data_IF_843002739403
#
_entry.id   IF_843002739403
#
_cell.length_a   1.000
_cell.length_b   1.000
_cell.length_c   1.000
_cell.angle_alpha   90.00
_cell.angle_beta   90.00
_cell.angle_gamma   90.00
#
_symmetry.space_group_name_H-M   'P 1'
#
loop_
_entity.id
_entity.type
_entity.pdbx_description
1 polymer ?
#
# COMPACT_ATOMS: atom_id res chain seq x y z
N UNK A 1 -17.06 24.40 -10.30
CA UNK A 1 -17.71 23.36 -10.19
C UNK A 1 -18.33 23.23 -11.32
N UNK A 2 -17.84 21.95 -11.97
CA UNK A 2 -17.96 21.26 -13.41
C UNK A 2 -19.16 20.52 -13.10
N UNK A 3 -19.93 20.55 -14.26
CA UNK A 3 -21.34 19.67 -14.33
C UNK A 3 -21.13 18.64 -13.99
N UNK A 4 -21.76 17.84 -14.01
CA UNK A 4 -22.00 16.62 -14.30
C UNK A 4 -22.33 15.54 -15.84
N UNK A 5 -22.02 16.54 -16.54
CA UNK A 5 -22.08 16.90 -18.08
C UNK A 5 -20.41 16.54 -18.46
N UNK A 6 -19.65 17.10 -17.52
CA UNK A 6 -18.40 17.84 -18.01
C UNK A 6 -17.35 16.05 -18.49
N UNK A 7 -17.84 15.61 -17.98
CA UNK A 7 -17.18 14.31 -18.09
C UNK A 7 -17.29 13.90 -19.58
N UNK A 8 -15.76 13.27 -20.20
CA UNK A 8 -15.66 12.89 -21.37
C UNK A 8 -16.40 11.56 -21.66
N UNK A 9 -17.04 11.20 -23.00
CA UNK A 9 -17.67 9.89 -23.00
C UNK A 9 -16.82 8.88 -23.51
N UNK A 10 -17.41 7.60 -23.33
CA UNK A 10 -16.65 6.32 -23.28
C UNK A 10 -15.50 6.12 -24.47
N UNK A 11 -16.07 6.84 -25.78
CA UNK A 11 -15.26 6.68 -26.87
C UNK A 11 -14.07 7.25 -27.02
N UNK A 12 -14.63 8.69 -26.67
CA UNK A 12 -13.03 9.41 -25.91
C UNK A 12 -12.12 8.78 -24.84
N UNK A 13 -12.17 8.57 -23.84
CA UNK A 13 -11.58 7.95 -23.09
C UNK A 13 -11.04 6.50 -23.96
N UNK A 14 -11.61 5.70 -24.54
CA UNK A 14 -11.03 4.87 -25.10
C UNK A 14 -9.91 5.11 -25.46
N UNK A 15 -10.52 5.93 -26.64
CA UNK A 15 -9.11 6.42 -27.96
C UNK A 15 -7.96 7.53 -27.24
N UNK A 16 -8.01 7.84 -26.30
CA UNK A 16 -7.28 8.64 -25.55
C UNK A 16 -5.90 7.96 -24.96
N UNK A 17 -6.96 6.80 -23.95
CA UNK A 17 -6.46 5.50 -23.79
C UNK A 17 -4.95 4.90 -24.36
N UNK A 18 -5.75 4.97 -25.36
CA UNK A 18 -5.35 3.61 -26.69
C UNK A 18 -3.96 4.30 -27.08
N UNK A 19 -4.11 5.79 -27.38
CA UNK A 19 -3.25 6.82 -27.73
C UNK A 19 -1.71 6.55 -26.63
N UNK A 20 -2.24 6.64 -25.28
CA UNK A 20 -1.49 7.04 -24.52
C UNK A 20 -0.48 5.67 -24.28
N UNK A 21 -1.20 4.48 -24.91
CA UNK A 21 -0.39 2.74 -25.02
C UNK A 21 0.18 2.34 -25.83
N UNK A 22 -0.31 3.18 -26.56
CA UNK A 22 0.24 3.22 -28.42
C UNK A 22 -0.63 1.80 -28.89
N UNK A 23 -1.61 1.82 -29.25
CA UNK A 23 -2.66 0.79 -29.22
C UNK A 23 -3.51 1.11 -30.29
N UNK A 24 -3.33 2.14 -30.98
CA UNK A 24 -4.29 2.76 -31.89
C UNK A 24 -4.28 2.64 -32.82
N UNK A 25 -4.99 1.76 -34.01
CA UNK A 25 -4.94 1.56 -35.03
C UNK A 25 -5.21 2.96 -36.28
N UNK A 26 -4.92 3.12 -37.16
CA UNK A 26 -5.11 4.18 -38.10
C UNK A 26 -6.55 5.05 -38.31
N UNK A 27 -7.59 4.35 -37.90
CA UNK A 27 -8.96 4.61 -38.16
C UNK A 27 -8.97 5.39 -36.72
N UNK A 28 -8.94 4.47 -35.52
CA UNK A 28 -8.97 5.58 -34.39
C UNK A 28 -8.57 6.56 -34.42
N UNK A 29 -7.08 6.55 -34.87
CA UNK A 29 -6.22 7.58 -34.78
C UNK A 29 -7.22 8.87 -35.21
N UNK A 30 -7.10 8.58 -36.57
CA UNK A 30 -7.99 9.66 -37.43
C UNK A 30 -9.09 10.41 -36.64
N UNK A 31 -10.17 9.22 -35.51
CA UNK A 31 -11.02 9.63 -35.35
C UNK A 31 -10.54 10.37 -34.36
N UNK A 32 -10.02 9.80 -32.76
CA UNK A 32 -9.35 10.80 -32.17
C UNK A 32 -8.84 12.57 -32.18
N UNK A 33 -7.81 12.50 -33.44
CA UNK A 33 -8.07 13.63 -34.04
C UNK A 33 -8.88 15.14 -34.08
N UNK A 34 -10.03 14.34 -34.75
CA UNK A 34 -11.50 15.07 -35.37
C UNK A 34 -11.90 15.22 -33.90
N UNK A 35 -11.70 14.49 -33.12
CA UNK A 35 -12.39 15.03 -32.08
C UNK A 35 -11.69 16.07 -31.28
N UNK A 36 -10.12 15.75 -31.20
CA UNK A 36 -9.56 17.11 -30.11
C UNK A 36 -9.77 18.33 -31.04
N UNK A 37 -9.79 17.98 -32.68
CA UNK A 37 -10.09 19.30 -33.17
C UNK A 37 -11.34 20.07 -32.69
N UNK A 38 -12.72 19.41 -32.58
CA UNK A 38 -13.48 20.03 -32.88
C UNK A 38 -14.39 19.83 -31.35
N UNK A 39 -13.88 19.45 -30.62
CA UNK A 39 -14.40 19.17 -29.14
C UNK A 39 -13.17 19.65 -27.85
N UNK A 40 -13.26 21.37 -27.30
CA UNK A 40 -12.61 21.93 -26.71
C UNK A 40 -12.28 21.06 -25.20
N UNK A 41 -13.19 20.50 -24.85
CA UNK A 41 -13.46 19.42 -23.92
C UNK A 41 -12.58 18.31 -23.97
N UNK A 42 -12.92 17.80 -25.26
CA UNK A 42 -11.78 16.85 -25.50
C UNK A 42 -10.62 16.57 -25.58
N UNK A 43 -10.25 18.12 -26.21
CA UNK A 43 -8.89 18.37 -26.20
C UNK A 43 -8.28 18.66 -24.41
N UNK A 44 -9.16 19.36 -23.45
CA UNK A 44 -8.71 19.26 -22.40
C UNK A 44 -8.70 17.76 -21.61
N UNK A 45 -9.31 17.07 -21.90
CA UNK A 45 -9.18 15.68 -21.34
C UNK A 45 -8.36 15.08 -21.78
N UNK A 46 -7.81 15.03 -22.97
CA UNK A 46 -6.92 14.48 -23.66
C UNK A 46 -5.45 14.53 -23.06
N UNK A 47 -5.08 16.10 -22.55
CA UNK A 47 -4.13 17.22 -21.76
C UNK A 47 -3.79 16.68 -20.58
N UNK A 48 -5.24 16.59 -19.87
CA UNK A 48 -5.00 16.00 -18.66
C UNK A 48 -4.88 14.62 -18.35
N UNK A 49 -4.99 13.72 -19.00
CA UNK A 49 -5.03 12.09 -19.16
C UNK A 49 -3.49 12.25 -19.75
N UNK A 50 -2.63 13.28 -20.39
CA UNK A 50 -1.28 12.87 -20.80
C UNK A 50 -0.09 13.50 -19.62
N UNK A 51 -0.43 14.92 -19.22
CA UNK A 51 -0.36 14.31 -18.22
C UNK A 51 -0.49 14.19 -17.06
N UNK A 52 -1.51 13.56 -16.36
CA UNK A 52 -1.58 12.00 -15.58
C UNK A 52 -0.46 11.42 -15.81
N UNK A 53 -0.76 10.38 -17.23
CA UNK A 53 0.47 9.96 -17.34
C UNK A 53 1.75 9.98 -17.02
N UNK A 54 2.50 11.04 -17.86
CA UNK A 54 3.75 11.88 -17.23
C UNK A 54 4.10 11.80 -15.82
N UNK A 55 2.80 12.65 -14.88
CA UNK A 55 3.16 12.54 -13.50
C UNK A 55 3.19 10.98 -12.92
N UNK A 56 2.90 10.10 -13.55
CA UNK A 56 2.93 8.78 -13.03
C UNK A 56 3.85 8.27 -13.43
N UNK A 57 4.45 8.44 -14.99
CA UNK A 57 5.59 8.09 -15.16
C UNK A 57 6.99 8.32 -14.38
N UNK A 58 6.80 9.64 -14.35
CA UNK A 58 8.09 10.47 -12.74
C UNK A 58 7.64 9.46 -11.78
N UNK A 59 7.11 9.41 -11.15
CA UNK A 59 6.73 8.94 -9.77
C UNK A 59 7.30 7.65 -10.29
N UNK A 60 6.55 6.42 -10.92
CA UNK A 60 6.80 5.35 -11.20
C UNK A 60 8.00 4.61 -12.57
N UNK A 61 9.25 5.50 -12.49
CA UNK A 61 10.13 5.54 -13.25
C UNK A 61 11.37 4.99 -12.66
N UNK A 62 12.31 4.35 -13.05
CA UNK A 62 12.99 3.37 -12.62
C UNK A 62 13.79 4.27 -11.65
N UNK A 63 14.02 3.85 -10.46
CA UNK A 63 14.70 4.82 -9.60
C UNK A 63 16.19 4.66 -10.05
N UNK A 64 16.92 6.26 -10.11
CA UNK A 64 18.23 6.22 -10.52
C UNK A 64 19.01 5.25 -9.85
N UNK A 65 19.80 4.22 -10.95
CA UNK A 65 20.72 3.39 -10.59
C UNK A 65 22.10 4.09 -10.83
N UNK A 66 22.88 3.99 -9.35
CA UNK A 66 23.85 4.43 -9.41
C UNK A 66 25.01 3.98 -9.52
N UNK A 67 25.89 3.35 -10.24
CA UNK A 67 26.82 2.44 -9.84
C UNK A 67 28.05 3.40 -9.40
N UNK A 68 28.24 3.05 -8.15
CA UNK A 68 29.65 3.68 -7.78
C UNK A 68 30.56 2.12 -7.54
N UNK A 69 31.79 2.45 -8.46
CA UNK A 69 32.87 1.68 -8.72
C UNK A 69 34.13 2.09 -7.58
N UNK A 70 34.26 1.63 -6.47
CA UNK A 70 35.74 2.07 -5.65
C UNK A 70 36.60 1.05 -5.90
N UNK A 71 37.72 1.28 -5.98
CA UNK A 71 38.93 1.01 -6.80
C UNK A 71 40.11 1.09 -5.37
N UNK A 72 40.70 0.17 -4.47
CA UNK A 72 41.29 -0.02 -3.85
C UNK A 72 42.31 -0.51 -3.67
N UNK A 73 43.57 0.19 -3.91
CA UNK A 73 45.24 -0.16 -4.18
C UNK A 73 45.60 0.11 -2.96
N UNK A 74 46.16 -1.55 -1.93
CA UNK A 74 46.38 -1.68 -1.04
C UNK A 74 47.94 -2.12 -1.03
N UNK A 75 49.25 -1.81 -0.73
CA UNK A 75 50.48 -1.89 -0.45
C UNK A 75 50.48 -2.31 0.80
N UNK A 76 50.62 -4.13 1.08
CA UNK A 76 51.57 -4.00 2.16
C UNK A 76 52.37 -4.24 2.33
N UNK A 77 53.34 -3.87 3.40
CA UNK A 77 54.96 -4.22 3.46
C UNK A 77 55.41 -4.37 4.38
N UNK A 78 55.77 -6.13 5.19
CA UNK A 78 56.60 -5.87 6.59
C UNK A 78 58.11 -6.52 5.71
N UNK A 79 59.10 -6.05 6.04
CA UNK A 79 60.55 -6.72 5.68
C UNK A 79 60.44 -6.49 3.98
N UNK A 80 61.41 -7.19 3.40
CA UNK A 80 61.65 -7.26 1.88
C UNK A 80 60.58 -7.50 0.75
N UNK A 81 59.29 -8.10 1.27
CA UNK A 81 58.30 -8.72 0.53
C UNK A 81 56.90 -7.77 0.47
N UNK A 82 56.82 -6.98 -0.63
CA UNK A 82 55.84 -6.06 -0.52
C UNK A 82 54.86 -6.62 -1.39
N UNK A 83 53.39 -6.54 -0.92
CA UNK A 83 52.31 -7.60 -1.55
C UNK A 83 50.91 -6.04 -1.71
N UNK A 84 50.34 -6.23 -2.87
CA UNK A 84 49.88 -5.61 -3.75
C UNK A 84 48.56 -6.04 -3.60
N UNK A 85 47.53 -5.89 -3.19
CA UNK A 85 45.97 -5.92 -3.24
C UNK A 85 45.45 -5.37 -4.22
N UNK A 86 44.39 -5.56 -5.13
CA UNK A 86 43.90 -4.70 -5.90
C UNK A 86 42.22 -5.17 -5.50
N UNK A 87 41.78 -4.31 -5.05
CA UNK A 87 40.38 -4.35 -4.62
C UNK A 87 39.64 -4.17 -5.50
N UNK A 88 38.44 -4.32 -6.21
CA UNK A 88 37.79 -3.93 -6.78
C UNK A 88 36.38 -4.04 -5.79
N UNK A 89 35.12 -3.37 -5.35
CA UNK A 89 34.15 -2.97 -4.90
C UNK A 89 33.23 -2.87 -6.15
N UNK A 90 32.02 -3.31 -6.48
CA UNK A 90 30.69 -2.82 -6.95
C UNK A 90 30.18 -2.54 -5.60
N UNK A 91 29.64 -1.35 -5.55
CA UNK A 91 28.03 -0.95 -5.20
C UNK A 91 27.07 -1.06 -6.18
N UNK A 92 26.23 -1.03 -6.40
CA UNK A 92 24.77 -0.97 -7.14
C UNK A 92 24.09 -0.76 -6.04
N UNK A 93 23.81 1.14 -6.04
CA UNK A 93 22.97 1.50 -5.82
C UNK A 93 21.52 1.48 -6.21
N UNK A 94 20.03 1.12 -5.71
CA UNK A 94 18.87 1.00 -5.84
C UNK A 94 18.26 2.13 -5.02
N UNK A 95 17.43 3.39 -5.28
CA UNK A 95 17.16 4.28 -4.65
C UNK A 95 16.89 5.76 -5.22
N UNK A 96 15.39 5.81 -4.91
CA UNK A 96 14.80 7.31 -5.00
C UNK A 96 14.62 7.72 -3.80
N UNK A 97 15.41 8.88 -3.33
CA UNK A 97 15.05 9.27 -1.68
C UNK A 97 15.38 8.40 -0.97
N UNK A 98 16.77 8.49 -0.35
CA UNK A 98 16.99 8.49 1.07
C UNK A 98 16.73 7.21 2.29
N UNK A 99 17.15 6.14 1.65
CA UNK A 99 17.99 5.05 2.56
C UNK A 99 18.29 4.20 1.35
N UNK A 100 19.58 2.96 1.77
CA UNK A 100 20.34 2.48 0.28
C UNK A 100 20.26 0.83 1.07
N UNK A 101 19.32 0.23 0.61
CA UNK A 101 19.85 -1.16 0.05
C UNK A 101 21.21 -1.59 -0.23
N UNK A 102 22.10 -2.25 0.69
CA UNK A 102 23.56 -2.64 0.41
C UNK A 102 23.72 -3.90 0.29
N UNK A 103 23.92 -4.34 -1.28
CA UNK A 103 24.55 -5.70 -1.59
C UNK A 103 25.94 -5.72 -1.56
N UNK A 104 26.54 -6.24 -1.34
CA UNK A 104 27.91 -6.52 -0.86
C UNK A 104 28.16 -8.32 -1.79
N UNK A 105 28.70 -7.67 -3.12
CA UNK A 105 28.93 -8.57 -3.58
C UNK A 105 30.03 -8.88 -3.79
N UNK A 106 31.33 -10.23 -3.35
CA UNK A 106 32.79 -10.46 -3.42
C UNK A 106 32.80 -11.27 -4.18
N UNK A 107 33.74 -11.23 -5.26
CA UNK A 107 33.93 -11.37 -6.44
C UNK A 107 35.47 -12.20 -6.31
N UNK A 108 35.51 -13.95 -6.40
CA UNK A 108 36.58 -14.38 -6.25
C UNK A 108 37.86 -13.98 -7.21
N UNK A 109 38.78 -14.01 -6.56
CA UNK A 109 39.61 -13.74 -7.71
C UNK A 109 40.41 -14.64 -8.83
N UNK A 110 40.46 -13.91 -9.69
CA UNK A 110 40.98 -14.43 -11.41
C UNK A 110 42.27 -14.56 -11.38
N UNK A 111 43.02 -15.61 -11.52
CA UNK A 111 44.45 -15.70 -11.82
C UNK A 111 44.64 -16.03 -13.14
N UNK A 112 45.44 -14.15 -13.31
CA UNK A 112 45.31 -14.63 -14.83
C UNK A 112 47.21 -14.03 -14.80
N UNK A 113 47.64 -15.29 -15.38
CA UNK A 113 49.54 -15.23 -15.71
C UNK A 113 49.34 -14.34 -16.70
N UNK A 114 49.27 -13.04 -16.95
CA UNK A 114 50.36 -12.32 -18.19
C UNK A 114 50.41 -11.39 -17.71
N UNK A 115 51.27 -10.42 -17.40
CA UNK A 115 51.52 -8.74 -16.84
C UNK A 115 51.11 -7.61 -18.13
N UNK A 116 51.55 -7.94 -19.49
CA UNK A 116 51.54 -7.57 -20.64
C UNK A 116 50.00 -7.15 -21.02
N UNK A 117 49.02 -7.84 -20.38
CA UNK A 117 47.52 -7.10 -20.95
C UNK A 117 47.05 -6.37 -19.62
N UNK A 118 47.67 -6.83 -18.33
CA UNK A 118 47.18 -5.39 -17.50
C UNK A 118 47.47 -4.44 -17.55
N UNK A 119 49.07 -4.23 -18.13
CA UNK A 119 49.01 -2.90 -18.39
C UNK A 119 48.21 -1.67 -19.86
N UNK A 120 47.90 -2.21 -20.51
CA UNK A 120 47.56 -1.82 -21.78
C UNK A 120 45.53 -1.79 -21.06
N UNK A 121 44.97 -2.48 -20.60
CA UNK A 121 43.90 -2.52 -20.16
C UNK A 121 43.51 -1.05 -18.95
N UNK A 122 45.02 -0.99 -18.14
CA UNK A 122 45.01 0.11 -17.48
C UNK A 122 45.26 1.96 -18.35
N UNK A 123 45.74 1.37 -19.26
CA UNK A 123 46.11 2.92 -20.01
C UNK A 123 44.93 3.16 -20.38
N UNK A 124 43.98 2.03 -21.07
CA UNK A 124 42.90 2.09 -21.57
C UNK A 124 42.12 3.12 -20.62
N UNK A 125 41.94 1.96 -19.65
CA UNK A 125 40.50 2.79 -18.24
C UNK A 125 41.13 4.69 -18.20
N UNK A 126 42.57 4.81 -18.00
CA UNK A 126 42.40 6.00 -17.47
C UNK A 126 42.37 6.91 -18.58
N UNK A 127 42.84 6.82 -20.04
CA UNK A 127 42.14 7.14 -21.31
C UNK A 127 40.49 7.69 -21.33
N UNK A 128 40.21 6.49 -21.18
CA UNK A 128 38.39 6.95 -20.78
C UNK A 128 37.86 7.97 -19.84
N UNK A 129 38.80 7.66 -18.78
CA UNK A 129 38.29 8.39 -17.16
C UNK A 129 38.93 10.14 -17.57
N UNK A 130 39.98 10.28 -18.09
CA UNK A 130 40.10 11.22 -18.48
C UNK A 130 39.44 12.03 -19.95
N UNK A 131 38.78 11.46 -20.65
CA UNK A 131 37.82 11.39 -21.73
C UNK A 131 36.35 12.08 -20.58
N UNK A 132 35.72 11.34 -19.95
CA UNK A 132 34.77 11.47 -19.35
C UNK A 132 34.96 12.79 -18.18
N UNK A 133 36.12 12.91 -17.94
CA UNK A 133 36.52 13.77 -16.70
C UNK A 133 36.17 15.67 -17.83
N UNK A 134 37.07 15.49 -18.90
CA UNK A 134 36.96 16.88 -19.80
C UNK A 134 35.34 16.98 -20.53
N UNK A 135 34.32 16.03 -20.70
CA UNK A 135 33.05 15.77 -21.26
C UNK A 135 32.47 16.72 -19.80
N UNK A 136 32.57 16.05 -18.59
CA UNK A 136 32.02 16.48 -17.16
C UNK A 136 32.40 17.98 -17.47
N UNK A 137 33.80 18.36 -17.34
CA UNK A 137 34.16 19.92 -16.96
C UNK A 137 33.46 20.98 -18.46
N UNK A 138 33.12 20.26 -19.47
CA UNK A 138 32.50 20.89 -20.55
C UNK A 138 31.03 21.49 -20.29
N UNK A 139 30.38 20.29 -19.83
CA UNK A 139 29.33 21.19 -19.19
C UNK A 139 28.94 21.69 -18.44
N UNK A 140 29.76 22.15 -17.19
CA UNK A 140 29.79 23.16 -16.24
C UNK A 140 29.43 24.17 -16.40
N UNK A 141 29.05 24.91 -17.21
CA UNK A 141 28.80 26.32 -17.88
C UNK A 141 27.47 26.28 -18.34
N UNK A 142 26.71 26.23 -16.94
CA UNK A 142 25.18 27.07 -16.98
C UNK A 142 24.85 26.59 -16.12
N UNK A 143 25.20 27.00 -14.49
CA UNK A 143 24.65 27.19 -13.55
C UNK A 143 23.43 28.33 -13.18
N UNK A 144 22.07 27.71 -12.87
CA UNK A 144 21.35 28.52 -12.93
C UNK A 144 21.50 29.41 -11.18
N UNK A 145 20.75 30.84 -10.83
CA UNK A 145 21.16 31.28 -10.03
C UNK A 145 20.74 30.77 -8.33
N UNK A 146 21.61 31.51 -7.62
CA UNK A 146 21.41 31.05 -6.15
C UNK A 146 20.20 31.64 -5.67
N UNK A 147 19.43 30.86 -5.39
CA UNK A 147 18.41 31.05 -5.28
C UNK A 147 16.86 30.80 -5.13
N UNK A 148 16.81 29.69 -5.93
CA UNK A 148 15.51 28.89 -6.37
C UNK A 148 15.48 27.99 -5.64
N UNK A 149 14.15 27.48 -4.85
CA UNK A 149 14.28 26.08 -3.76
C UNK A 149 14.27 24.98 -4.41
N UNK A 150 14.45 23.97 -3.55
CA UNK A 150 14.69 22.52 -4.67
C UNK A 150 13.55 22.30 -4.77
N UNK A 151 13.87 21.02 -6.07
CA UNK A 151 12.50 20.63 -6.70
C UNK A 151 11.91 19.67 -5.08
N UNK A 152 12.48 19.15 -4.04
CA UNK A 152 11.99 18.26 -3.37
C UNK A 152 11.16 18.62 -2.02
N UNK A 153 11.10 20.43 -1.89
CA UNK A 153 10.03 20.81 -1.47
C UNK A 153 8.80 21.90 -1.84
N UNK A 154 9.35 21.49 -3.17
CA UNK A 154 7.67 21.75 -3.65
C UNK A 154 6.62 20.73 -4.08
N UNK A 155 6.10 20.27 -3.40
CA UNK A 155 4.38 19.30 -3.12
C UNK A 155 4.58 18.68 -1.94
N UNK A 156 5.15 18.42 -1.03
CA UNK A 156 4.66 18.09 -0.10
C UNK A 156 3.11 18.33 0.34
N UNK A 157 2.26 17.75 0.24
CA UNK A 157 0.92 18.58 0.76
C UNK A 157 1.15 18.66 2.39
N UNK A 158 0.80 19.93 2.82
CA UNK A 158 1.10 20.11 4.71
C UNK A 158 0.09 19.53 5.16
N UNK A 159 0.37 18.94 6.13
CA UNK A 159 0.20 18.02 6.73
C UNK A 159 -1.67 18.06 6.77
N UNK A 160 -2.23 17.21 6.02
CA UNK A 160 -3.29 17.11 6.18
C UNK A 160 -3.86 16.08 7.26
N UNK A 161 -4.08 17.11 8.61
CA UNK A 161 -4.69 16.28 10.05
C UNK A 161 -5.36 15.21 10.01
N UNK A 162 -4.55 13.81 9.76
CA UNK A 162 -6.04 12.96 9.48
C UNK A 162 -6.39 12.26 10.89
N UNK A 163 -6.53 13.51 11.48
CA UNK A 163 -7.59 13.42 12.83
C UNK A 163 -9.04 13.34 12.49
N UNK A 164 -9.94 12.46 13.59
CA UNK A 164 -11.23 12.56 13.43
C UNK A 164 -11.72 13.22 14.55
N UNK A 165 -11.71 14.48 14.46
CA UNK A 165 -12.86 14.79 15.83
C UNK A 165 -13.86 13.85 15.61
N UNK A 166 -14.33 14.04 17.22
CA UNK A 166 -15.91 13.28 17.53
C UNK A 166 -16.91 13.84 17.23
N UNK A 167 -17.81 13.58 17.01
CA UNK A 167 -19.06 14.53 16.08
C UNK A 167 -20.14 14.66 17.05
N UNK A 168 -20.25 14.73 19.01
CA UNK A 168 -20.92 14.61 19.53
C UNK A 168 -20.54 14.19 20.58
N UNK A 169 -20.83 14.06 22.45
CA UNK A 169 -20.71 13.41 23.35
C UNK A 169 -20.71 12.41 23.30
N UNK A 170 -21.64 11.69 23.02
CA UNK A 170 -21.87 10.00 23.18
C UNK A 170 -20.60 9.71 21.86
N UNK A 171 -20.50 10.09 20.74
CA UNK A 171 -19.30 9.71 19.84
C UNK A 171 -18.56 9.60 20.23
N UNK A 172 -17.23 10.78 21.11
CA UNK A 172 -16.57 11.12 21.85
C UNK A 172 -16.41 9.91 22.82
N UNK A 173 -17.10 9.70 23.83
CA UNK A 173 -17.34 8.37 25.01
C UNK A 173 -16.90 7.43 24.07
N UNK A 174 -17.54 6.58 23.01
CA UNK A 174 -17.19 5.85 21.99
C UNK A 174 -16.22 5.43 21.48
N UNK A 175 -15.53 6.50 21.19
CA UNK A 175 -14.34 6.74 20.30
C UNK A 175 -13.38 6.64 21.57
N UNK A 176 -13.51 7.07 22.93
CA UNK A 176 -12.23 6.81 23.98
C UNK A 176 -12.89 5.45 24.79
N UNK A 177 -13.95 4.96 24.60
CA UNK A 177 -13.85 3.34 24.74
C UNK A 177 -12.91 2.57 23.91
N UNK A 178 -13.18 2.95 22.41
CA UNK A 178 -12.69 1.73 21.83
C UNK A 178 -11.15 2.47 21.56
N UNK A 179 -10.67 3.42 21.65
CA UNK A 179 -9.27 3.46 22.04
C UNK A 179 -8.52 3.05 23.09
N UNK A 180 -9.12 3.11 24.67
CA UNK A 180 -9.13 2.61 25.59
C UNK A 180 -8.59 0.75 25.44
N UNK A 181 -10.07 0.37 24.53
CA UNK A 181 -10.06 -1.30 24.07
C UNK A 181 -8.65 -1.81 23.47
N UNK A 182 -8.28 -0.87 22.59
CA UNK A 182 -6.91 -0.70 21.61
C UNK A 182 -5.77 -0.79 22.50
N UNK A 183 -5.71 -0.11 23.76
CA UNK A 183 -4.27 0.19 24.80
C UNK A 183 -3.73 1.41 24.06
N UNK A 184 -4.79 2.33 23.50
CA UNK A 184 -3.67 3.47 22.98
C UNK A 184 -3.78 4.15 24.38
N UNK A 185 -2.41 5.10 24.34
CA UNK A 185 -1.81 6.27 25.12
C UNK A 185 -2.56 7.93 24.61
N UNK A 186 -2.16 8.70 25.37
CA UNK A 186 -3.01 10.10 25.23
C UNK A 186 -2.50 10.32 23.77
N UNK A 187 -0.91 10.52 23.49
CA UNK A 187 -0.67 11.03 22.16
C UNK A 187 -1.61 10.30 21.38
N UNK A 188 -1.49 9.26 21.08
CA UNK A 188 -2.18 8.11 19.87
C UNK A 188 -3.38 8.81 20.00
N UNK A 189 -4.52 8.57 21.13
CA UNK A 189 -5.96 9.31 21.20
C UNK A 189 -6.01 10.69 20.86
N UNK A 190 -4.75 11.41 21.26
CA UNK A 190 -4.50 12.79 20.13
C UNK A 190 -4.97 12.86 18.78
N UNK A 191 -3.11 11.77 18.25
CA UNK A 191 -3.15 11.68 16.98
C UNK A 191 -4.52 11.32 16.18
N UNK A 192 -5.60 10.04 16.83
CA UNK A 192 -6.69 9.91 16.03
C UNK A 192 -7.73 10.85 16.16
N UNK A 193 -7.95 11.81 17.33
CA UNK A 193 -9.11 12.45 17.58
C UNK A 193 -8.57 14.48 17.48
N UNK A 194 -7.20 14.57 17.51
CA UNK A 194 -7.27 15.91 17.26
C UNK A 194 -7.36 16.58 18.58
N UNK A 195 -8.26 16.45 19.80
CA UNK A 195 -8.30 17.10 20.63
C UNK A 195 -7.14 17.06 21.58
N UNK A 196 -6.96 18.24 22.48
CA UNK A 196 -6.17 18.40 23.23
C UNK A 196 -5.98 17.18 24.61
N UNK A 197 -4.73 17.38 25.18
CA UNK A 197 -4.69 16.37 26.16
C UNK A 197 -5.49 16.72 27.45
N UNK A 198 -5.72 17.90 27.93
CA UNK A 198 -6.68 18.23 28.69
C UNK A 198 -8.11 17.91 28.58
N UNK A 199 -8.61 18.15 27.53
CA UNK A 199 -9.78 17.59 27.53
C UNK A 199 -10.09 16.11 26.81
N UNK A 200 -9.35 15.25 26.68
CA UNK A 200 -8.79 13.99 26.82
C UNK A 200 -8.85 13.26 27.74
N UNK A 201 -8.33 14.53 28.88
CA UNK A 201 -8.46 13.29 30.59
C UNK A 201 -9.51 14.24 31.05
N UNK A 202 -10.38 15.15 30.61
CA UNK A 202 -10.96 15.39 30.90
C UNK A 202 -12.36 14.56 30.80
N UNK A 203 -12.53 14.41 29.43
CA UNK A 203 -13.65 12.83 29.06
C UNK A 203 -13.45 11.85 29.29
N UNK A 204 -12.28 11.08 29.60
CA UNK A 204 -12.07 9.63 30.41
C UNK A 204 -12.27 9.49 31.93
N UNK A 205 -12.10 10.85 32.46
CA UNK A 205 -12.45 11.48 33.91
C UNK A 205 -14.14 11.10 34.07
N UNK A 206 -14.30 11.90 33.16
CA UNK A 206 -16.20 12.01 33.45
C UNK A 206 -16.91 11.18 32.68
N UNK A 207 -16.24 9.83 31.71
CA UNK A 207 -17.40 9.06 31.30
C UNK A 207 -16.77 7.58 31.99
N UNK A 208 -15.73 7.45 33.00
CA UNK A 208 -14.91 6.83 34.02
C UNK A 208 -14.32 5.54 33.12
N UNK A 209 -13.82 5.78 32.01
CA UNK A 209 -13.25 4.63 31.10
C UNK A 209 -11.87 4.35 31.75
N UNK A 210 -12.67 3.18 31.74
CA UNK A 210 -11.37 1.98 32.04
C UNK A 210 -10.51 0.71 31.63
N UNK A 211 -11.67 0.86 29.70
CA UNK A 211 -11.42 0.17 29.43
C UNK A 211 -11.68 -1.56 29.12
N UNK A 212 -13.19 -1.38 29.76
CA UNK A 212 -13.82 -2.70 29.78
C UNK A 212 -15.07 -2.51 29.11
N UNK A 213 -16.15 -1.34 29.20
CA UNK A 213 -17.05 -0.96 28.98
C UNK A 213 -18.09 -1.48 27.56
N UNK A 214 -17.33 -1.74 26.35
CA UNK A 214 -17.32 -1.81 25.32
C UNK A 214 -18.71 -3.28 25.24
N UNK A 215 -19.24 -3.14 25.08
CA UNK A 215 -20.60 -4.14 24.41
C UNK A 215 -20.47 -5.09 23.76
N UNK A 216 -19.71 -6.32 24.36
CA UNK A 216 -19.54 -7.26 23.67
C UNK A 216 -20.18 -8.66 23.80
N UNK A 217 -20.86 -9.43 22.74
CA UNK A 217 -21.25 -10.12 22.80
C UNK A 217 -20.52 -11.20 22.83
N UNK A 218 -20.59 -12.59 23.53
CA UNK A 218 -19.90 -13.48 24.23
C UNK A 218 -20.12 -14.75 23.36
N UNK A 219 -20.89 -14.70 22.50
CA UNK A 219 -21.20 -15.55 21.47
C UNK A 219 -20.87 -15.09 19.89
N UNK A 220 -19.69 -14.32 20.17
CA UNK A 220 -18.92 -13.53 18.71
C UNK A 220 -17.92 -13.40 18.84
N UNK A 221 -16.47 -13.68 18.29
CA UNK A 221 -15.86 -12.47 18.18
C UNK A 221 -15.90 -10.71 18.05
N UNK A 222 -14.78 -10.43 18.81
CA UNK A 222 -15.04 -8.73 19.11
C UNK A 222 -14.19 -8.25 18.05
N UNK A 223 -15.27 -7.33 17.33
CA UNK A 223 -14.77 -6.44 16.53
C UNK A 223 -15.05 -5.13 16.13
N UNK A 224 -13.81 -4.24 16.35
CA UNK A 224 -14.48 -2.82 16.32
C UNK A 224 -13.42 -1.56 15.09
N UNK A 225 -14.10 -0.80 14.79
CA UNK A 225 -13.44 0.39 13.73
C UNK A 225 -11.96 0.53 14.30
N UNK A 226 -11.14 0.32 13.50
CA UNK A 226 -9.75 0.80 14.07
C UNK A 226 -9.94 2.37 14.35
N UNK A 227 -8.94 2.80 15.45
CA UNK A 227 -9.15 3.93 15.75
C UNK A 227 -8.30 4.81 15.13
N UNK A 228 -7.17 4.60 13.49
CA UNK A 228 -6.84 5.76 13.52
C UNK A 228 -5.73 6.55 14.22
N UNK A 229 -5.01 7.50 14.05
CA UNK A 229 -3.83 7.79 14.83
C UNK A 229 -2.36 7.10 15.40
N UNK A 230 -3.24 5.57 15.23
CA UNK A 230 -1.85 4.97 15.62
C UNK A 230 -1.53 3.83 13.74
N UNK A 231 -0.19 3.69 13.97
CA UNK A 231 0.40 3.30 12.39
C UNK A 231 -0.30 1.56 12.88
N UNK A 232 -1.37 0.83 11.66
CA UNK A 232 -0.94 -0.37 11.90
C UNK A 232 -0.70 -1.70 11.21
N UNK A 233 0.55 -0.95 10.37
CA UNK A 233 1.75 -1.91 10.40
C UNK A 233 3.40 -1.63 11.74
N UNK A 234 4.07 -2.78 11.45
CA UNK A 234 5.08 -3.21 12.50
C UNK A 234 6.21 -2.07 11.87
N UNK A 235 6.39 -2.50 10.40
CA UNK A 235 7.51 -1.73 9.86
C UNK A 235 7.25 -1.37 7.97
N UNK A 236 7.91 -0.95 7.15
CA UNK A 236 7.40 -0.62 5.81
C UNK A 236 6.12 0.51 6.25
N UNK A 237 6.72 1.28 7.21
CA UNK A 237 5.31 2.25 7.54
C UNK A 237 5.81 3.91 6.14
N UNK A 238 6.92 3.84 5.43
CA UNK A 238 6.76 4.43 4.77
C UNK A 238 6.02 4.11 3.09
N UNK A 239 5.72 3.23 3.21
CA UNK A 239 4.72 2.68 1.96
C UNK A 239 3.35 2.32 2.97
N UNK A 240 2.99 3.23 3.42
CA UNK A 240 1.38 3.46 4.63
C UNK A 240 1.66 4.75 4.72
N UNK A 241 2.16 5.87 4.33
CA UNK A 241 2.25 6.90 4.89
C UNK A 241 0.92 7.60 4.98
N UNK A 242 0.62 8.23 6.62
CA UNK A 242 -1.13 8.27 6.87
C UNK A 242 -1.83 7.49 6.52
N UNK A 243 -2.05 6.44 7.22
CA UNK A 243 -3.17 5.58 6.87
C UNK A 243 -4.30 5.93 7.58
N UNK A 244 -5.26 5.94 6.63
CA UNK A 244 -6.77 5.76 6.60
C UNK A 244 -7.61 5.02 7.71
N UNK A 245 -8.75 5.28 8.60
CA UNK A 245 -9.13 4.49 9.43
C UNK A 245 -10.73 4.47 8.44
N UNK A 246 -10.89 4.65 7.40
CA UNK A 246 -12.04 4.07 6.60
C UNK A 246 -12.20 3.27 6.13
N UNK A 247 -11.25 2.10 5.86
CA UNK A 247 -11.46 0.97 5.45
C UNK A 247 -11.00 -0.07 6.22
N UNK A 248 -10.43 0.37 7.95
CA UNK A 248 -9.98 -0.16 8.82
C UNK A 248 -10.87 -0.84 9.75
N UNK A 249 -10.49 -2.12 10.29
CA UNK A 249 -11.76 -2.64 11.10
C UNK A 249 -10.71 -3.60 11.84
N UNK A 250 -10.48 -3.79 13.10
CA UNK A 250 -9.82 -4.61 14.12
C UNK A 250 -10.87 -5.92 14.89
N UNK A 251 -10.06 -6.91 14.54
CA UNK A 251 -10.42 -8.13 14.88
C UNK A 251 -9.45 -8.83 16.29
N UNK A 252 -10.58 -8.54 17.76
CA UNK A 252 -9.49 -9.01 18.69
C UNK A 252 -9.38 -10.79 18.65
N UNK A 253 -8.25 -10.81 19.12
CA UNK A 253 -8.18 -12.79 19.51
C UNK A 253 -8.82 -12.98 20.50
N UNK A 254 -8.98 -14.46 20.32
CA UNK A 254 -9.91 -15.39 21.54
C UNK A 254 -9.05 -15.46 22.87
N UNK A 255 -7.76 -15.89 22.52
CA UNK A 255 -6.82 -16.12 23.72
C UNK A 255 -6.28 -14.26 24.75
N UNK A 256 -6.33 -13.67 24.17
CA UNK A 256 -5.34 -12.28 24.63
C UNK A 256 -6.22 -11.11 24.63
N UNK A 257 -6.50 -10.13 25.13
CA UNK A 257 -7.44 -9.24 25.58
C UNK A 257 -7.25 -8.08 24.55
N UNK A 258 -5.39 -8.12 24.68
CA UNK A 258 -4.83 -6.59 24.39
C UNK A 258 -4.91 -7.15 22.53
N UNK A 259 -4.43 -8.35 22.19
CA UNK A 259 -3.92 -8.94 20.96
C UNK A 259 -5.45 -8.59 19.88
N UNK A 260 -5.24 -7.67 18.49
CA UNK A 260 -5.54 -7.59 17.72
C UNK A 260 -4.73 -7.42 16.29
N UNK A 261 -5.41 -8.06 15.29
CA UNK A 261 -5.44 -7.77 14.32
C UNK A 261 -6.26 -6.68 13.44
N UNK A 262 -5.79 -5.76 12.18
CA UNK A 262 -6.39 -4.51 11.66
C UNK A 262 -6.59 -5.52 10.07
N UNK A 263 -7.83 -6.01 10.15
CA UNK A 263 -8.43 -6.30 8.38
C UNK A 263 -8.51 -4.26 7.85
N UNK A 264 -7.58 -4.25 6.68
CA UNK A 264 -8.05 -3.04 5.76
C UNK A 264 -8.53 -3.50 4.36
N UNK A 265 -9.82 -3.23 4.28
CA UNK A 265 -10.79 -4.17 3.56
C UNK A 265 -11.49 -3.10 2.71
N UNK A 266 -10.93 -2.93 1.35
CA UNK A 266 -9.90 -3.28 0.57
C UNK A 266 -8.61 -2.21 0.90
N UNK A 267 -7.35 -2.43 1.16
CA UNK A 267 -6.46 -1.72 1.48
C UNK A 267 -5.89 -0.96 0.11
N UNK A 268 -6.69 -1.37 -1.25
CA UNK A 268 -6.47 -0.62 -2.64
C UNK A 268 -7.25 -1.42 -3.32
N UNK A 269 -7.72 -0.08 -4.29
CA UNK A 269 -8.69 -1.01 -5.80
C UNK A 269 -8.00 -0.19 -6.79
N UNK A 270 -7.38 -1.29 -7.68
CA UNK A 270 -6.43 -0.54 -8.76
C UNK A 270 -7.25 -1.50 -9.95
N UNK A 271 -6.73 -0.55 -11.05
CA UNK A 271 -6.65 -1.25 -12.73
C UNK A 271 -5.44 -1.16 -13.47
N UNK A 272 -4.92 -2.09 -14.39
CA UNK A 272 -4.24 -1.27 -15.45
C UNK A 272 -3.03 -0.12 -14.97
N UNK A 273 -2.59 0.24 -14.02
CA UNK A 273 -1.64 0.80 -13.34
C UNK A 273 -2.22 2.03 -12.80
N UNK A 274 -3.64 1.98 -12.82
CA UNK A 274 -4.39 3.15 -11.90
C UNK A 274 -4.65 2.71 -10.75
N UNK A 275 -4.43 3.62 -9.64
CA UNK A 275 -5.19 3.55 -7.95
C UNK A 275 -6.63 4.05 -8.23
N UNK A 276 -7.69 3.45 -8.09
CA UNK A 276 -9.17 4.05 -7.87
C UNK A 276 -9.01 4.55 -6.41
N UNK A 277 -8.82 3.78 -5.68
CA UNK A 277 -8.55 3.86 -4.34
C UNK A 277 -7.21 3.58 -3.69
N UNK A 278 -6.86 4.10 -2.17
CA UNK A 278 -6.01 3.83 -1.25
C UNK A 278 -6.06 4.14 -0.18
N UNK A 279 -5.98 3.35 0.48
CA UNK A 279 -6.48 3.53 2.02
C UNK A 279 -5.06 4.43 2.67
N UNK A 280 -4.58 4.85 2.58
CA UNK A 280 -3.25 5.35 2.78
C UNK A 280 -2.47 6.44 1.67
N UNK A 281 -1.37 7.02 1.90
CA UNK A 281 -1.02 8.23 1.26
C UNK A 281 0.52 8.58 0.31
N UNK A 282 0.25 7.13 0.42
CA UNK A 282 1.97 6.91 0.06
C UNK A 282 2.21 6.72 -1.77
N UNK A 283 1.40 6.83 -2.57
CA UNK A 283 1.23 6.89 -3.48
C UNK A 283 0.03 7.22 -4.36
N UNK A 284 -0.30 7.91 -5.07
CA UNK A 284 -1.12 9.06 -5.82
C UNK A 284 -2.34 7.65 -6.05
N UNK A 285 -3.73 8.54 -5.45
CA UNK A 285 -4.91 7.65 -6.66
C UNK A 285 -4.99 8.91 -7.89
N UNK A 286 -5.91 8.34 -8.85
CA UNK A 286 -6.47 9.46 -9.77
C UNK A 286 -7.45 10.20 -9.30
N UNK A 287 -7.74 10.01 -8.30
CA UNK A 287 -8.60 11.47 -7.93
C UNK A 287 -7.30 12.53 -6.94
N UNK A 288 -6.72 12.29 -6.91
CA UNK A 288 -5.73 12.84 -5.98
C UNK A 288 -4.83 13.82 -6.83
N UNK A 289 -4.88 12.93 -8.37
CA UNK A 289 -4.17 13.95 -9.08
C UNK A 289 -4.78 14.67 -10.05
N UNK A 290 -6.16 14.66 -9.67
CA UNK A 290 -7.34 15.62 -10.37
C UNK A 290 -7.42 16.67 -9.42
N UNK A 291 -6.72 16.75 -8.29
CA UNK A 291 -7.26 17.38 -6.81
C UNK A 291 -8.62 17.23 -6.27
N UNK A 292 -8.95 16.14 -6.34
CA UNK A 292 -10.27 15.58 -5.82
C UNK A 292 -10.01 14.81 -4.78
N UNK A 293 -10.63 15.21 -3.67
CA UNK A 293 -10.22 14.88 -2.09
C UNK A 293 -11.78 13.49 -1.90
N UNK A 294 -11.43 12.54 -1.80
CA UNK A 294 -12.25 11.81 -1.20
C UNK A 294 -13.14 12.22 0.15
N UNK A 295 -14.41 11.99 0.35
CA UNK A 295 -14.69 12.19 1.74
C UNK A 295 -14.86 11.42 3.03
N UNK A 296 -14.62 11.41 3.96
CA UNK A 296 -13.91 10.78 5.49
C UNK A 296 -15.29 9.94 5.60
N UNK A 297 -15.16 8.64 5.89
CA UNK A 297 -16.19 7.46 5.93
C UNK A 297 -16.09 6.95 7.35
N UNK A 298 -16.97 6.25 8.22
CA UNK A 298 -16.83 6.02 9.25
C UNK A 298 -17.63 4.74 9.21
N UNK A 299 -17.66 3.59 9.65
CA UNK A 299 -18.23 2.18 9.41
C UNK A 299 -19.81 2.48 10.20
N UNK A 300 -20.83 2.16 9.95
CA UNK A 300 -21.64 1.73 10.02
C UNK A 300 -21.72 0.55 11.91
N UNK A 301 -22.53 0.59 12.34
CA UNK A 301 -22.79 -0.69 13.38
C UNK A 301 -24.01 -1.00 13.43
N UNK A 302 -23.97 -2.54 12.44
CA UNK A 302 -25.38 -2.90 12.73
C UNK A 302 -25.82 -3.75 14.18
N UNK A 303 -26.76 -3.88 14.29
CA UNK A 303 -27.70 -4.15 15.75
C UNK A 303 -27.03 -5.78 16.30
N UNK A 304 -26.78 -6.54 14.79
CA UNK A 304 -26.02 -7.62 15.32
C UNK A 304 -24.54 -7.60 15.68
N UNK A 305 -24.10 -6.83 15.44
CA UNK A 305 -22.96 -6.24 16.14
C UNK A 305 -21.97 -6.44 14.40
N UNK A 306 -22.11 -6.42 13.65
CA UNK A 306 -21.61 -6.60 12.32
C UNK A 306 -21.48 -5.01 11.75
N UNK A 307 -20.62 -4.88 11.15
CA UNK A 307 -19.96 -3.37 10.70
C UNK A 307 -20.03 -3.67 9.07
N UNK A 308 -20.41 -2.00 8.88
CA UNK A 308 -20.50 -1.70 7.23
C UNK A 308 -20.29 -0.92 6.81
N UNK A 309 -19.58 -0.82 5.99
CA UNK A 309 -19.54 1.05 4.92
C UNK A 309 -19.71 0.73 3.33
N UNK A 310 -19.78 1.65 3.03
CA UNK A 310 -19.69 2.24 1.53
C UNK A 310 -19.29 3.38 0.38
N UNK A 311 -18.00 2.93 -0.31
CA UNK A 311 -17.59 4.09 -1.06
C UNK A 311 -18.02 4.80 -2.23
N UNK A 312 -18.40 5.98 -2.73
CA UNK A 312 -18.66 6.13 -3.65
C UNK A 312 -17.40 6.67 -4.62
N UNK A 313 -17.40 6.47 -5.96
CA UNK A 313 -16.01 6.93 -6.31
C UNK A 313 -16.78 8.05 -7.65
N UNK A 314 -16.09 8.82 -8.03
CA UNK A 314 -16.23 10.08 -8.96
C UNK A 314 -16.84 9.87 -10.06
N UNK A 315 -16.21 8.50 -10.64
CA UNK A 315 -16.79 7.80 -11.96
C UNK A 315 -17.77 7.03 -11.83
N UNK A 316 -18.65 6.99 -10.74
CA UNK A 316 -19.89 6.53 -10.87
C UNK A 316 -19.17 4.70 -10.42
N UNK A 317 -17.88 4.43 -10.21
CA UNK A 317 -17.88 3.40 -9.36
C UNK A 317 -18.25 3.33 -7.98
N UNK A 318 -18.40 2.20 -7.08
CA UNK A 318 -18.41 2.02 -5.86
C UNK A 318 -18.24 0.82 -5.63
N UNK A 319 -17.78 0.54 -4.06
CA UNK A 319 -17.56 -0.39 -3.56
C UNK A 319 -18.08 -0.35 -1.89
N UNK A 320 -18.34 -1.81 -1.52
CA UNK A 320 -18.67 -1.13 0.15
C UNK A 320 -18.12 -3.00 0.68
N UNK A 321 -18.06 -2.82 1.74
CA UNK A 321 -17.38 -4.05 3.18
C UNK A 321 -18.37 -4.04 4.01
N UNK A 322 -18.64 -5.06 4.07
CA UNK A 322 -19.39 -5.75 5.49
C UNK A 322 -18.51 -6.98 5.72
N UNK A 323 -18.64 -6.43 7.27
CA UNK A 323 -17.84 -7.53 8.64
C UNK A 323 -19.25 -7.87 9.35
N UNK A 324 -19.39 -9.32 9.31
CA UNK A 324 -19.93 -10.13 10.14
C UNK A 324 -19.45 -11.02 11.42
N UNK A 325 -19.16 -10.45 12.53
CA UNK A 325 -18.75 -11.58 13.56
C UNK A 325 -19.55 -12.76 13.60
N UNK A 326 -18.76 -13.95 14.20
CA UNK A 326 -19.18 -15.32 14.74
C UNK A 326 -18.70 -15.43 15.74
N UNK A 327 -18.98 -16.68 16.13
CA UNK A 327 -18.09 -17.11 17.44
C UNK A 327 -16.85 -17.45 17.46
N UNK A 328 -16.31 -18.02 16.04
CA UNK A 328 -14.95 -18.31 15.77
C UNK A 328 -14.29 -17.34 14.55
N UNK A 329 -15.35 -17.14 13.85
CA UNK A 329 -14.50 -16.54 12.90
C UNK A 329 -15.51 -15.39 12.45
N UNK A 330 -14.77 -14.28 11.37
CA UNK A 330 -15.49 -13.20 10.70
C UNK A 330 -15.38 -13.26 8.97
N UNK A 331 -17.28 -13.45 8.65
CA UNK A 331 -17.70 -13.42 7.53
C UNK A 331 -17.33 -11.92 7.02
N UNK A 332 -16.66 -11.75 5.85
CA UNK A 332 -16.23 -11.02 5.06
C UNK A 332 -16.84 -10.82 3.90
N UNK A 333 -17.87 -9.25 3.61
CA UNK A 333 -17.99 -9.55 2.09
C UNK A 333 -17.56 -7.97 1.52
N UNK A 334 -16.87 -8.32 0.37
CA UNK A 334 -16.97 -7.07 -0.73
C UNK A 334 -17.77 -6.83 -1.89
N UNK A 335 -18.38 -6.03 -2.04
CA UNK A 335 -19.23 -5.54 -2.62
C UNK A 335 -18.64 -4.33 -3.92
N UNK A 336 -18.81 -4.64 -5.09
CA UNK A 336 -18.45 -3.86 -6.53
C UNK A 336 -19.78 -3.36 -7.33
N UNK A 337 -20.54 -2.19 -7.36
CA UNK A 337 -21.14 -2.07 -8.18
C UNK A 337 -20.61 -0.94 -9.23
N UNK A 338 -20.60 -1.17 -10.66
CA UNK A 338 -20.16 -0.64 -12.02
C UNK A 338 -21.62 0.22 -12.32
N UNK A 339 -21.62 1.47 -11.89
CA UNK A 339 -22.85 2.71 -12.27
C UNK A 339 -22.17 3.34 -13.49
N UNK A 340 -21.17 3.07 -14.39
CA UNK A 340 -20.56 3.25 -15.20
C UNK A 340 -21.19 2.71 -16.97
N UNK A 341 -20.93 3.60 -17.84
CA UNK A 341 -21.45 3.17 -19.02
C UNK A 341 -20.53 2.15 -19.60
N UNK A 342 -19.13 1.15 -19.03
CA UNK A 342 -18.14 0.67 -20.00
C UNK A 342 -18.31 -0.44 -18.78
N UNK A 343 -17.64 -1.41 -19.57
CA UNK A 343 -17.21 -2.55 -18.07
C UNK A 343 -16.06 -2.73 -17.41
N UNK A 344 -16.54 -2.76 -16.27
CA UNK A 344 -15.12 -2.98 -15.46
C UNK A 344 -14.05 -4.50 -15.60
N UNK A 345 -12.99 -4.17 -16.13
CA UNK A 345 -12.38 -5.35 -16.23
C UNK A 345 -10.40 -5.17 -15.60
N UNK A 346 -10.40 -5.98 -15.37
CA UNK A 346 -8.90 -6.15 -14.73
C UNK A 346 -9.01 -5.61 -13.21
N UNK A 347 -9.85 -5.34 -12.41
CA UNK A 347 -9.96 -4.61 -11.21
C UNK A 347 -9.44 -5.64 -10.13
N UNK A 348 -8.46 -4.71 -9.38
CA UNK A 348 -7.92 -5.83 -8.41
C UNK A 348 -8.72 -4.87 -7.20
N UNK A 349 -8.56 -6.01 -6.19
CA UNK A 349 -9.04 -5.49 -4.67
C UNK A 349 -7.47 -6.01 -3.62
N UNK A 350 -6.51 -5.54 -2.95
CA UNK A 350 -5.93 -5.43 -2.13
C UNK A 350 -6.56 -5.48 -0.73
N UNK A 351 -6.74 -6.54 -0.42
CA UNK A 351 -7.55 -6.77 1.13
C UNK A 351 -5.96 -7.03 2.16
N UNK A 352 -5.95 -6.46 2.82
CA UNK A 352 -4.58 -6.65 3.82
C UNK A 352 -4.93 -6.73 5.47
N UNK A 353 -4.21 -7.71 6.18
CA UNK A 353 -4.15 -8.40 6.88
C UNK A 353 -3.09 -7.61 8.23
N UNK A 354 -3.16 -7.24 8.47
CA UNK A 354 -1.84 -6.25 9.36
C UNK A 354 -1.79 -6.62 11.16
N UNK A 355 -0.69 -6.94 11.62
CA UNK A 355 -0.61 -7.94 12.28
C UNK A 355 0.37 -7.21 13.66
N UNK A 356 0.46 -5.94 13.47
CA UNK A 356 0.71 -4.90 13.82
C UNK A 356 0.21 -4.86 15.80
N UNK A 357 -0.96 -5.11 15.72
CA UNK A 357 -1.88 -5.31 17.28
C UNK A 357 -1.26 -6.92 17.62
N UNK A 358 -0.69 -7.47 17.47
CA UNK A 358 -0.30 -8.66 17.27
C UNK A 358 1.29 -8.75 18.19
N UNK A 359 1.13 -9.26 19.30
CA UNK A 359 2.41 -9.19 20.32
C UNK A 359 3.40 -10.46 20.05
N UNK A 360 2.75 -11.74 19.90
CA UNK A 360 3.95 -12.79 19.61
C UNK A 360 3.80 -12.88 17.96
N UNK A 361 3.36 -12.13 16.97
CA UNK A 361 3.52 -12.24 15.98
C UNK A 361 4.16 -10.90 15.11
N UNK A 362 4.87 -10.35 15.66
CA UNK A 362 5.79 -9.71 15.47
C UNK A 362 7.24 -9.46 14.62
N UNK A 363 7.41 -10.65 14.27
CA UNK A 363 8.55 -11.06 13.61
C UNK A 363 8.27 -11.00 11.85
N UNK A 364 9.68 -9.99 11.38
CA UNK A 364 9.53 -9.72 9.98
C UNK A 364 10.34 -10.39 9.15
N UNK A 365 9.04 -11.43 8.91
CA UNK A 365 9.81 -12.87 8.28
C UNK A 365 8.21 -13.05 7.20
N UNK A 366 9.21 -14.34 6.21
CA UNK A 366 7.85 -14.85 4.85
C UNK A 366 8.12 -16.45 5.75
N UNK A 367 8.78 -16.73 6.58
CA UNK A 367 8.91 -18.29 7.34
C UNK A 367 7.74 -18.36 7.87
N UNK A 368 7.30 -17.65 8.72
CA UNK A 368 6.39 -18.28 9.29
C UNK A 368 4.20 -17.80 9.04
N UNK A 369 4.54 -17.90 7.40
CA UNK A 369 3.46 -17.68 6.51
C UNK A 369 3.26 -19.12 5.73
N UNK A 370 1.66 -19.14 5.51
CA UNK A 370 1.14 -20.60 4.67
C UNK A 370 0.47 -19.67 3.85
N UNK A 371 0.81 -20.51 2.38
CA UNK A 371 0.07 -19.62 1.50
C UNK A 371 -0.83 -21.17 0.39
N UNK A 372 -1.92 -21.25 0.71
CA UNK A 372 -2.62 -23.04 0.38
C UNK A 372 -3.70 -22.47 0.01
N UNK A 373 -4.37 -22.65 -1.44
CA UNK A 373 -5.30 -22.38 -2.07
C UNK A 373 -5.94 -21.55 -2.08
N UNK A 374 -7.08 -21.32 -1.53
CA UNK A 374 -7.61 -19.53 -0.96
C UNK A 374 -7.03 -18.95 0.33
N UNK A 375 -6.24 -19.40 0.82
CA UNK A 375 -6.15 -19.03 2.08
C UNK A 375 -4.28 -18.53 2.34
N UNK A 376 -4.46 -17.21 3.08
CA UNK A 376 -2.68 -16.59 3.64
C UNK A 376 -3.11 -17.03 5.43
N UNK A 377 -1.63 -17.50 5.70
CA UNK A 377 -2.00 -17.53 7.52
C UNK A 377 -0.38 -17.78 7.79
N UNK A 378 -0.58 -16.94 8.87
CA UNK A 378 0.66 -16.50 9.87
C UNK A 378 0.72 -17.16 11.18
N UNK A 379 1.47 -18.02 11.47
CA UNK A 379 1.41 -18.35 12.92
C UNK A 379 2.70 -17.62 13.90
N UNK A 380 2.22 -17.71 15.40
CA UNK A 380 3.01 -17.37 16.01
C UNK A 380 4.02 -17.80 16.19
N UNK A 381 5.43 -17.64 17.14
CA UNK A 381 6.84 -18.56 17.11
C UNK A 381 6.75 -19.51 17.59
N UNK A 382 5.83 -20.03 18.42
CA UNK A 382 5.36 -21.05 19.20
C UNK A 382 4.71 -21.99 18.19
N UNK A 383 4.07 -21.76 16.87
CA UNK A 383 3.55 -22.51 15.86
C UNK A 383 2.43 -22.95 16.83
N UNK A 384 1.58 -22.80 17.86
CA UNK A 384 0.73 -23.12 18.00
C UNK A 384 -0.80 -22.15 17.90
N UNK A 385 -0.27 -21.31 17.26
CA UNK A 385 -1.49 -19.89 17.39
C UNK A 385 -1.57 -19.53 15.82
N UNK A 386 -2.66 -18.93 15.24
CA UNK A 386 -2.50 -19.03 13.92
C UNK A 386 -3.75 -17.65 13.53
N UNK A 387 -3.50 -17.09 12.42
CA UNK A 387 -4.42 -16.03 11.60
C UNK A 387 -4.13 -16.32 10.66
N UNK A 388 -5.47 -16.55 9.94
CA UNK A 388 -6.11 -17.04 8.90
C UNK A 388 -6.70 -15.87 8.10
N UNK A 389 -6.24 -15.53 6.94
CA UNK A 389 -7.49 -14.80 5.79
C UNK A 389 -7.57 -15.62 5.12
N UNK A 390 -8.84 -15.73 3.59
CA UNK A 390 -9.18 -16.05 2.64
C UNK A 390 -10.04 -15.39 1.91
N UNK A 391 -10.00 -15.18 0.34
CA UNK A 391 -10.82 -14.75 -0.15
C UNK A 391 -11.30 -15.95 -1.27
N UNK A 392 -12.99 -15.77 -1.98
CA UNK A 392 -12.98 -16.83 -3.13
C UNK A 392 -12.91 -15.91 -3.93
N UNK A 393 -11.57 -17.26 -4.87
CA UNK A 393 -11.62 -16.68 -5.92
C UNK A 393 -9.97 -16.07 -5.56
N UNK A 394 -9.40 -16.29 -4.28
CA UNK A 394 -8.24 -15.38 -4.11
C UNK A 394 -7.15 -16.15 -5.17
N UNK A 395 -6.66 -15.04 -5.97
CA UNK A 395 -6.08 -15.34 -7.49
C UNK A 395 -4.18 -15.19 -6.64
N UNK A 396 -4.27 -13.75 -5.61
CA UNK A 396 -2.89 -13.45 -5.09
C UNK A 396 -3.09 -13.56 -3.99
N UNK A 397 -2.15 -14.78 -3.37
CA UNK A 397 -1.90 -15.15 -2.06
C UNK A 397 -0.39 -14.07 -1.64
N UNK A 398 -0.22 -13.51 -0.92
CA UNK A 398 1.44 -12.81 -0.84
C UNK A 398 1.27 -11.93 0.82
N UNK A 399 2.71 -11.83 0.78
CA UNK A 399 3.24 -11.38 2.16
C UNK A 399 4.32 -10.35 1.93
N UNK A 400 4.93 -9.35 2.79
CA UNK A 400 6.46 -8.97 2.73
C UNK A 400 7.14 -9.39 4.03
N UNK A 401 8.07 -9.06 4.28
CA UNK A 401 9.43 -9.42 5.32
C UNK A 401 9.19 -8.30 6.26
N UNK A 402 9.61 -6.98 5.56
CA UNK A 402 9.41 -5.63 6.15
C UNK A 402 7.85 -5.48 6.87
N UNK A 403 7.24 -6.09 6.23
CA UNK A 403 5.73 -5.24 6.58
C UNK A 403 5.12 -6.76 7.05
N UNK A 404 5.32 -7.43 7.99
CA UNK A 404 4.89 -8.93 8.28
C UNK A 404 2.83 -8.63 8.38
N UNK A 405 2.99 -8.75 6.68
CA UNK A 405 1.11 -8.82 6.52
C UNK A 405 0.72 -9.85 5.86
N UNK A 406 -0.81 -10.20 5.84
CA UNK A 406 -0.78 -11.29 5.09
C UNK A 406 -2.20 -10.58 3.66
N UNK A 407 -1.99 -10.93 2.96
CA UNK A 407 -2.92 -10.92 1.66
C UNK A 407 -3.54 -12.03 1.20
N UNK A 408 -4.99 -11.86 0.78
CA UNK A 408 -5.42 -13.15 -0.22
C UNK A 408 -6.31 -12.69 -0.76
N UNK A 409 -6.06 -11.37 -2.04
CA UNK A 409 -6.93 -10.89 -2.66
C UNK A 409 -7.17 -11.48 -4.06
N UNK A 410 -8.81 -11.40 -3.88
CA UNK A 410 -10.00 -12.36 -4.73
C UNK A 410 -9.52 -11.63 -6.68
N UNK A 411 -9.93 -12.43 -6.97
CA UNK A 411 -10.10 -12.26 -8.95
C UNK A 411 -11.45 -11.66 -8.43
N UNK A 412 -11.68 -9.96 -9.41
CA UNK A 412 -13.01 -9.19 -9.41
C UNK A 412 -13.18 -9.73 -10.96
N UNK A 413 -14.41 -10.42 -11.37
CA UNK A 413 -15.07 -10.57 -12.51
C UNK A 413 -15.16 -9.62 -13.16
N UNK A 414 -15.02 -9.77 -14.44
CA UNK A 414 -15.73 -8.62 -15.17
C UNK A 414 -17.20 -7.89 -14.76
N UNK A 415 -17.02 -6.90 -14.32
CA UNK A 415 -18.48 -6.28 -14.09
C UNK A 415 -19.08 -5.29 -15.17
N UNK A 416 -20.33 -5.78 -15.49
CA UNK A 416 -20.99 -4.87 -16.44
C UNK A 416 -21.15 -3.85 -15.98
N UNK A 417 -22.26 -2.59 -17.16
CA UNK A 417 -22.34 -1.66 -16.48
C UNK A 417 -23.58 -1.44 -16.02
N UNK A 418 -23.97 -1.55 -15.06
CA UNK A 418 -25.48 -1.23 -13.76
C UNK A 418 -25.18 -2.59 -12.99
N UNK A 419 -24.52 -3.39 -13.23
CA UNK A 419 -24.13 -4.59 -12.28
C UNK A 419 -23.54 -4.73 -10.71
N UNK A 420 -23.78 -5.63 -10.64
CA UNK A 420 -22.69 -5.39 -8.90
C UNK A 420 -22.03 -7.03 -9.01
N UNK A 421 -20.65 -7.04 -8.41
CA UNK A 421 -20.52 -8.43 -8.28
C UNK A 421 -20.26 -8.21 -6.61
N UNK A 422 -20.25 -9.21 -5.84
CA UNK A 422 -20.18 -9.48 -4.59
C UNK A 422 -18.92 -10.82 -4.70
N UNK A 423 -18.21 -10.31 -3.46
CA UNK A 423 -16.96 -11.95 -3.34
C UNK A 423 -17.07 -11.93 -1.91
N UNK A 424 -17.36 -12.84 -1.19
CA UNK A 424 -17.07 -13.75 -0.04
C UNK A 424 -15.95 -13.62 0.37
N UNK A 425 -15.27 -13.55 1.80
CA UNK A 425 -14.60 -13.74 2.48
C UNK A 425 -14.24 -14.27 3.96
N UNK A 426 -12.86 -14.47 4.14
CA UNK A 426 -12.72 -14.99 5.45
C UNK A 426 -11.82 -14.62 6.43
N UNK A 427 -12.20 -14.67 7.61
CA UNK A 427 -10.64 -14.55 8.70
C UNK A 427 -11.51 -15.23 10.10
N UNK A 428 -10.09 -16.11 10.43
CA UNK A 428 -10.33 -16.48 11.63
C UNK A 428 -8.96 -16.54 12.46
N UNK A 429 -8.83 -17.46 13.56
CA UNK A 429 -7.90 -17.31 14.58
C UNK A 429 -7.95 -19.26 14.96
N UNK A 430 -7.03 -19.80 15.02
CA UNK A 430 -6.86 -21.14 15.21
C UNK A 430 -5.48 -21.28 16.38
N UNK A 431 -5.97 -22.25 17.22
CA UNK A 431 -5.45 -22.63 18.16
C UNK A 431 -5.12 -24.31 17.91
N UNK A 432 -3.54 -24.37 17.40
CA UNK A 432 -3.11 -25.92 17.16
C UNK A 432 -1.44 -25.55 16.39
N UNK A 433 -1.94 -27.26 15.90
CA UNK A 433 0.02 -27.26 15.18
C UNK A 433 -0.40 -27.86 13.91
N UNK A 434 -1.36 -28.62 13.93
CA UNK A 434 -1.87 -28.69 12.66
C UNK A 434 -2.85 -27.56 11.34
N UNK A 435 -2.53 -26.87 10.91
CA UNK A 435 -3.08 -25.34 9.70
C UNK A 435 -3.61 -26.50 8.59
N UNK A 436 -2.77 -27.93 8.26
CA UNK A 436 -3.60 -27.98 7.23
C UNK A 436 -4.65 -28.70 7.20
N UNK A 437 -4.71 -29.25 8.02
CA UNK A 437 -5.97 -29.74 8.82
C UNK A 437 -7.55 -29.33 8.74
N UNK A 438 -6.92 -27.49 9.71
CA UNK A 438 -7.36 -26.58 10.27
C UNK A 438 -7.73 -26.08 8.88
N UNK A 439 -7.16 -26.04 7.87
CA UNK A 439 -7.90 -25.01 6.40
C UNK A 439 -8.59 -26.20 5.28
N UNK A 440 -8.33 -27.41 5.25
CA UNK A 440 -9.37 -28.67 5.29
C UNK A 440 -10.56 -28.66 5.83
N UNK A 441 -10.85 -27.96 7.21
CA UNK A 441 -11.98 -28.29 8.02
C UNK A 441 -12.57 -26.74 7.33
N UNK A 442 -12.15 -25.24 7.38
CA UNK A 442 -12.59 -24.22 7.21
C UNK A 442 -13.61 -24.92 5.70
N UNK A 443 -12.46 -25.04 4.75
CA UNK A 443 -12.80 -25.32 3.17
C UNK A 443 -14.41 -26.08 3.39
N UNK A 444 -13.91 -26.98 4.13
CA UNK A 444 -15.61 -28.02 4.31
C UNK A 444 -16.59 -27.56 4.94
N UNK A 445 -16.42 -26.62 5.13
CA UNK A 445 -17.83 -24.81 5.59
C UNK A 445 -18.57 -24.48 4.93
N UNK A 446 -17.66 -24.85 3.08
CA UNK A 446 -19.05 -24.28 1.97
C UNK A 446 -18.93 -22.81 2.38
N UNK A 447 -18.09 -22.18 2.76
CA UNK A 447 -18.01 -20.65 3.15
C UNK A 447 -17.98 -19.76 1.97
N UNK A 448 -17.62 -20.55 0.21
CA UNK A 448 -17.52 -19.22 -0.36
C UNK A 448 -18.97 -18.99 -1.11
N UNK A 449 -19.80 -20.33 -0.65
CA UNK A 449 -21.43 -20.08 -1.48
C UNK A 449 -22.55 -19.57 -0.44
N UNK A 450 -21.75 -19.50 0.81
CA UNK A 450 -22.69 -19.01 2.14
C UNK A 450 -23.33 -17.51 1.49
N UNK A 451 -24.25 -16.94 1.72
CA UNK A 451 -24.94 -15.80 1.30
C UNK A 451 -24.47 -14.53 2.17
#
# INVERSE_FOLDING_TARGET
>A
MASPQDWPDAELASLVDGMIDGQLDQERYARLEERLRNEPAAADYCAQRILFNSKLAQILGPSRVELVQNRRLLIEGQGSNRRVVIGQSQTTQFGGGGEALLLEGTSPASNTRNPLWGYLSIGIAILLAALVLSFAILRQKESPPPGAPSPQEAGRPSSVLWHRKPKSPADLRYWLQNMSRHGFNLAEMRAATGLETTELESALRQYEITGEELDHRRDQLLVLPYPGGRHPRIGNREKAVNPQRDSKVSVFTPWSREDYVVLDLPEALSSDNYYYYLSHSDLPTIWSLQGVQLPSLEWERLPTGAYRYRRELPNGVSFGVEVTPLADSVRLRLTITNDTAMPIRNLKAQNCVLLGGMTSFSNQTLDNKVFQGSYAACHNEAKDRWVITGWESANRLWGIASAPCLHADPLIPVCQPGETVVLNGWFSFYEGEDITAELARIEALGWKDAP
#
